data_IF_915167368025
#
_entry.id   IF_915167368025
#
_cell.length_a   1.000
_cell.length_b   1.000
_cell.length_c   1.000
_cell.angle_alpha   90.00
_cell.angle_beta   90.00
_cell.angle_gamma   90.00
#
_symmetry.space_group_name_H-M   'P 1'
#
loop_
_entity.id
_entity.type
_entity.pdbx_description
1 polymer ?
#
# COMPACT_ATOMS: atom_id res chain seq x y z
N UNK A 1 8.90 -10.92 -8.38
CA UNK A 1 7.55 -10.94 -8.14
C UNK A 1 7.08 -9.23 -9.04
N UNK A 2 6.12 -8.61 -9.11
CA UNK A 2 6.33 -7.39 -9.56
C UNK A 2 3.89 -7.71 -9.62
N UNK A 3 3.85 -7.23 -10.91
CA UNK A 3 2.66 -6.94 -10.99
C UNK A 3 1.84 -8.27 -11.58
N UNK A 4 1.99 -9.34 -11.72
CA UNK A 4 2.04 -10.45 -12.27
C UNK A 4 2.00 -11.40 -11.36
N UNK A 5 2.84 -11.56 -10.39
CA UNK A 5 3.15 -12.70 -9.62
C UNK A 5 3.78 -12.27 -8.25
N UNK A 6 3.32 -12.74 -7.31
CA UNK A 6 3.72 -12.72 -5.77
C UNK A 6 4.90 -13.18 -5.70
N UNK A 7 6.27 -12.53 -4.85
CA UNK A 7 7.55 -13.42 -4.70
C UNK A 7 6.83 -14.27 -3.95
N UNK A 8 7.88 -15.91 -4.69
CA UNK A 8 7.61 -16.77 -3.15
C UNK A 8 8.60 -16.68 -2.03
N UNK A 9 8.69 -17.64 -1.23
CA UNK A 9 9.81 -17.67 -0.12
C UNK A 9 10.90 -17.67 -0.38
N UNK A 10 11.22 -18.72 -1.48
CA UNK A 10 12.39 -18.83 -2.29
C UNK A 10 13.10 -17.78 -2.79
N UNK A 11 12.20 -16.41 -3.61
CA UNK A 11 12.39 -15.76 -4.22
C UNK A 11 13.11 -14.14 -3.24
N UNK A 12 12.58 -14.21 -2.13
CA UNK A 12 12.81 -13.10 -0.74
C UNK A 12 13.98 -13.63 -0.22
N UNK A 13 14.37 -15.15 0.12
CA UNK A 13 15.26 -15.59 0.53
C UNK A 13 16.48 -15.16 0.25
N UNK A 14 16.37 -15.33 -1.36
CA UNK A 14 17.62 -15.29 -2.45
C UNK A 14 18.07 -13.58 -2.16
N UNK A 15 16.81 -12.64 -2.09
CA UNK A 15 17.29 -11.24 -1.99
C UNK A 15 17.44 -10.81 -0.13
N UNK A 16 17.21 -11.71 0.25
CA UNK A 16 17.84 -11.47 1.90
C UNK A 16 19.29 -12.02 1.75
N UNK A 17 19.63 -13.33 0.93
CA UNK A 17 21.46 -13.44 1.30
C UNK A 17 22.27 -12.45 0.40
N UNK A 18 21.33 -12.03 -0.76
CA UNK A 18 22.75 -11.03 -1.70
C UNK A 18 22.71 -9.63 -0.13
N UNK A 19 21.69 -9.58 0.45
CA UNK A 19 21.62 -8.08 0.77
C UNK A 19 22.98 -8.35 2.06
N UNK A 20 23.71 -7.17 1.88
CA UNK A 20 25.04 -7.22 2.74
C UNK A 20 24.84 -6.53 4.14
N UNK A 21 23.86 -7.46 5.25
CA UNK A 21 23.56 -6.93 5.98
C UNK A 21 23.42 -8.33 7.27
N UNK A 22 24.12 -8.39 7.91
CA UNK A 22 23.42 -9.76 9.15
C UNK A 22 21.80 -9.35 9.86
N UNK A 23 21.45 -8.42 9.83
CA UNK A 23 19.92 -8.11 10.34
C UNK A 23 18.86 -7.55 8.42
N UNK A 24 18.11 -8.64 8.42
CA UNK A 24 17.35 -7.50 7.30
C UNK A 24 16.01 -7.22 7.78
N UNK A 25 15.52 -6.18 7.52
CA UNK A 25 14.36 -6.16 6.93
C UNK A 25 13.56 -6.42 6.14
N UNK A 26 12.23 -6.85 6.24
CA UNK A 26 11.38 -7.22 5.00
C UNK A 26 10.66 -6.61 5.09
N UNK A 27 9.79 -5.96 4.41
CA UNK A 27 8.73 -4.96 4.06
C UNK A 27 7.61 -5.34 2.69
N UNK A 28 7.31 -6.33 3.06
CA UNK A 28 6.24 -7.16 1.93
C UNK A 28 5.27 -6.10 0.61
N UNK A 29 4.58 -5.15 1.42
CA UNK A 29 3.78 -4.08 0.85
C UNK A 29 2.72 -4.93 0.41
N UNK A 30 2.45 -6.07 0.48
CA UNK A 30 0.79 -6.74 0.10
C UNK A 30 1.02 -7.76 1.17
N UNK A 31 -0.71 -7.68 1.03
CA UNK A 31 -1.08 -8.71 2.40
C UNK A 31 -0.64 -10.19 2.44
N UNK A 32 -0.84 -10.36 0.99
CA UNK A 32 -0.66 -11.42 0.32
C UNK A 32 0.96 -12.30 0.34
N UNK A 33 1.60 -11.60 0.23
CA UNK A 33 2.95 -11.56 0.54
C UNK A 33 4.12 -12.00 2.03
N UNK A 34 2.89 -11.40 2.93
CA UNK A 34 3.08 -11.35 4.74
C UNK A 34 3.79 -12.62 4.90
N UNK A 35 2.89 -13.82 4.75
CA UNK A 35 3.26 -15.05 5.30
C UNK A 35 4.58 -15.63 4.27
N UNK A 36 4.24 -15.52 2.95
CA UNK A 36 6.19 -16.02 2.59
C UNK A 36 7.22 -15.01 3.43
N UNK A 37 7.21 -14.11 3.67
CA UNK A 37 8.37 -13.45 4.02
C UNK A 37 8.11 -13.80 5.46
N UNK A 38 7.70 -14.23 6.58
CA UNK A 38 7.77 -15.14 7.74
C UNK A 38 8.00 -15.98 7.54
N UNK A 39 7.70 -17.29 6.68
CA UNK A 39 8.71 -18.09 6.14
C UNK A 39 10.05 -18.07 5.73
N UNK A 40 10.72 -17.39 5.72
CA UNK A 40 12.38 -16.66 5.52
C UNK A 40 12.87 -16.92 6.75
N UNK A 41 11.98 -16.24 7.93
CA UNK A 41 12.46 -16.23 9.32
C UNK A 41 13.16 -17.50 9.83
N UNK A 42 13.19 -18.85 10.23
CA UNK A 42 13.58 -19.95 10.35
C UNK A 42 14.31 -20.36 8.78
N UNK A 43 14.42 -20.16 7.77
CA UNK A 43 15.64 -20.69 6.72
C UNK A 43 16.67 -19.83 6.68
N UNK A 44 16.61 -18.41 7.01
CA UNK A 44 17.55 -17.70 6.90
C UNK A 44 18.78 -18.06 7.81
N UNK A 45 19.80 -17.71 7.19
CA UNK A 45 21.22 -17.90 8.25
C UNK A 45 21.02 -16.12 8.81
N UNK A 46 20.61 -15.38 7.89
CA UNK A 46 20.10 -14.08 8.98
C UNK A 46 19.75 -13.71 9.82
N UNK A 47 19.29 -12.97 10.44
CA UNK A 47 18.41 -12.26 11.13
C UNK A 47 17.17 -11.69 10.23
N UNK A 48 15.99 -12.10 9.96
CA UNK A 48 14.75 -11.53 9.61
C UNK A 48 13.71 -10.97 10.14
N UNK A 49 13.55 -9.80 10.29
CA UNK A 49 12.01 -8.95 10.90
C UNK A 49 11.69 -8.83 9.42
N UNK A 50 10.01 -9.42 10.05
CA UNK A 50 9.07 -8.79 8.79
C UNK A 50 7.85 -7.72 9.49
N UNK A 51 8.13 -6.51 8.82
CA UNK A 51 7.24 -5.48 9.46
C UNK A 51 6.06 -5.34 8.44
N UNK A 52 4.66 -6.16 8.66
CA UNK A 52 3.62 -6.76 8.27
C UNK A 52 2.93 -4.99 7.67
N UNK A 53 3.50 -4.99 6.14
CA UNK A 53 3.23 -3.81 5.48
C UNK A 53 2.21 -4.53 4.23
N UNK A 54 0.79 -4.27 4.17
CA UNK A 54 0.27 -4.19 3.25
C UNK A 54 0.13 -3.55 2.24
N UNK A 55 0.55 -2.29 1.88
CA UNK A 55 0.55 -1.70 0.67
C UNK A 55 2.07 -0.90 0.85
N UNK A 56 2.04 -0.50 -0.55
CA UNK A 56 3.77 0.46 -1.04
C UNK A 56 3.49 1.48 0.05
N UNK A 57 2.65 2.42 0.10
CA UNK A 57 2.51 3.95 0.74
C UNK A 57 3.04 3.60 2.29
N UNK A 58 2.22 2.16 3.16
CA UNK A 58 2.99 2.14 4.03
C UNK A 58 4.41 1.98 4.57
N UNK A 59 4.57 1.04 3.51
CA UNK A 59 6.17 0.41 3.37
C UNK A 59 7.32 1.86 3.07
N UNK A 60 6.69 2.85 2.24
CA UNK A 60 7.13 4.25 2.07
C UNK A 60 7.52 4.91 3.42
N UNK A 61 6.34 5.20 4.03
CA UNK A 61 6.28 5.77 5.25
C UNK A 61 6.90 4.75 6.48
N UNK A 62 7.06 3.69 6.66
CA UNK A 62 7.92 2.93 7.42
C UNK A 62 9.16 3.05 7.00
N UNK A 63 9.64 3.37 6.07
CA UNK A 63 11.10 3.58 5.33
C UNK A 63 11.47 5.15 6.28
N UNK A 64 10.43 5.73 5.75
CA UNK A 64 10.62 7.61 6.48
C UNK A 64 10.94 7.66 8.14
N UNK A 65 10.35 6.24 8.76
CA UNK A 65 11.07 6.04 10.17
C UNK A 65 12.03 5.30 10.19
N UNK A 66 12.90 4.95 9.78
CA UNK A 66 14.32 3.87 9.34
C UNK A 66 15.23 4.83 10.18
N UNK A 67 15.49 4.42 11.34
CA UNK A 67 17.04 4.83 11.86
C UNK A 67 18.17 3.83 11.84
N UNK A 68 19.21 3.68 11.02
CA UNK A 68 20.08 2.73 11.12
C UNK A 68 20.80 2.79 12.31
N UNK A 69 20.67 3.87 12.96
CA UNK A 69 22.00 4.23 14.59
C UNK A 69 20.94 3.34 16.04
N UNK A 70 19.65 3.14 15.66
CA UNK A 70 18.66 2.58 16.35
C UNK A 70 19.20 1.34 16.68
N UNK A 71 18.88 0.48 18.06
CA UNK A 71 18.73 -0.99 18.15
C UNK A 71 17.94 -1.38 17.33
N UNK A 72 17.98 -3.02 16.61
CA UNK A 72 17.16 -3.79 16.08
C UNK A 72 15.35 -3.24 16.73
N UNK A 73 15.22 -4.05 17.64
CA UNK A 73 13.81 -3.92 18.16
C UNK A 73 13.45 -2.25 18.33
N UNK A 74 14.23 -1.66 18.41
CA UNK A 74 13.54 0.03 18.37
C UNK A 74 13.26 0.39 16.82
N UNK A 75 13.85 -0.21 16.40
CA UNK A 75 13.72 -0.04 14.94
C UNK A 75 12.32 -0.38 13.88
N UNK A 76 12.04 -1.78 14.75
CA UNK A 76 11.06 -2.90 14.30
C UNK A 76 9.71 -2.22 15.10
N UNK A 77 10.14 -1.57 15.83
CA UNK A 77 8.54 -1.24 17.16
C UNK A 77 8.02 0.61 16.27
N UNK A 78 9.41 1.44 16.09
CA UNK A 78 9.06 2.22 15.11
C UNK A 78 8.64 2.37 13.74
N UNK A 79 8.89 1.17 13.35
CA UNK A 79 8.41 1.19 12.15
C UNK A 79 7.26 0.71 11.75
N UNK A 80 6.67 -0.60 12.45
CA UNK A 80 5.80 -0.97 12.77
C UNK A 80 4.21 0.10 13.25
N UNK A 81 4.54 0.47 14.46
CA UNK A 81 4.23 2.14 14.61
C UNK A 81 3.22 3.15 13.45
N UNK A 82 4.79 3.23 12.72
CA UNK A 82 4.66 4.35 11.67
C UNK A 82 3.51 3.86 10.80
N UNK A 83 3.15 2.60 10.42
CA UNK A 83 2.22 1.55 9.36
C UNK A 83 0.70 1.65 10.03
N UNK A 84 0.79 1.73 11.44
CA UNK A 84 -0.70 2.04 12.05
C UNK A 84 -1.59 3.00 11.44
N UNK A 85 -0.87 4.42 11.63
CA UNK A 85 -1.15 5.36 11.00
C UNK A 85 -1.39 5.82 9.43
N UNK A 86 -1.13 4.83 8.88
CA UNK A 86 -1.52 5.17 7.17
C UNK A 86 -2.31 4.61 6.60
N UNK A 87 -3.38 5.17 6.33
CA UNK A 87 -4.54 5.02 5.31
C UNK A 87 -4.32 5.29 4.03
N UNK A 88 -4.93 3.98 2.98
CA UNK A 88 -4.27 3.19 2.04
C UNK A 88 -5.59 3.29 0.72
N UNK A 89 -5.64 4.61 0.25
CA UNK A 89 -6.66 4.05 -1.26
C UNK A 89 -6.28 4.03 -2.21
N UNK A 90 -7.03 3.10 -2.89
CA UNK A 90 -6.86 2.48 -4.14
C UNK A 90 -7.99 3.17 -5.35
N UNK A 91 -8.01 3.05 -6.42
CA UNK A 91 -8.72 3.30 -7.44
C UNK A 91 -8.40 2.22 -8.76
N UNK A 92 -8.88 1.39 -9.23
CA UNK A 92 -9.09 0.38 -10.16
C UNK A 92 -9.82 0.88 -11.16
N UNK A 93 -10.19 -0.66 -11.78
CA UNK A 93 -11.16 -0.44 -13.10
C UNK A 93 -11.50 -2.18 -12.80
N UNK A 94 -12.95 -2.18 -12.84
CA UNK A 94 -13.34 -3.84 -13.33
C UNK A 94 -12.79 -4.14 -14.83
N UNK A 95 -12.58 -5.10 -14.43
CA UNK A 95 -12.19 -5.99 -15.73
C UNK A 95 -13.38 -6.77 -16.72
N UNK A 96 -14.59 -6.67 -15.76
CA UNK A 96 -15.61 -7.64 -16.00
C UNK A 96 -16.59 -7.54 -15.23
N UNK A 97 -17.95 -7.70 -15.04
CA UNK A 97 -19.11 -7.44 -14.21
C UNK A 97 -18.94 -8.51 -13.10
N UNK A 98 -19.08 -8.43 -12.09
CA UNK A 98 -18.39 -8.83 -10.75
C UNK A 98 -19.41 -8.40 -9.58
N UNK A 99 -19.76 -9.53 -8.86
CA UNK A 99 -20.38 -8.80 -7.61
C UNK A 99 -19.16 -8.37 -6.21
N UNK A 100 -18.91 -7.50 -5.38
CA UNK A 100 -18.38 -7.28 -4.52
C UNK A 100 -18.69 -6.67 -3.39
N UNK A 101 -18.94 -7.81 -2.21
CA UNK A 101 -19.58 -7.70 -1.08
C UNK A 101 -21.58 -6.98 -1.48
N UNK A 102 -21.86 -7.39 -2.39
CA UNK A 102 -22.94 -6.79 -2.27
C UNK A 102 -23.46 -5.43 -3.28
N UNK A 103 -22.43 -5.12 -3.99
CA UNK A 103 -21.99 -3.86 -5.02
C UNK A 103 -22.27 -4.65 -6.20
N UNK A 104 -23.18 -4.21 -7.03
CA UNK A 104 -23.38 -4.99 -8.58
C UNK A 104 -21.95 -3.68 -8.98
N UNK A 105 -21.09 -4.50 -10.02
CA UNK A 105 -19.91 -3.71 -10.66
C UNK A 105 -19.64 -3.89 -11.67
N UNK A 106 -20.13 -2.98 -12.39
CA UNK A 106 -20.07 -3.31 -14.39
C UNK A 106 -18.58 -3.12 -14.61
N UNK A 107 -18.33 -3.79 -15.88
CA UNK A 107 -17.01 -4.29 -16.32
C UNK A 107 -16.61 -2.50 -17.11
N UNK A 108 -15.45 -1.57 -16.95
CA UNK A 108 -15.06 -0.43 -17.08
C UNK A 108 -15.40 0.62 -16.07
N UNK A 109 -16.34 -0.08 -14.83
CA UNK A 109 -16.43 0.85 -13.99
C UNK A 109 -15.01 1.19 -13.01
N UNK A 110 -14.62 2.33 -11.92
CA UNK A 110 -13.99 2.16 -11.39
C UNK A 110 -14.55 2.49 -10.04
N UNK A 111 -12.97 1.85 -9.66
CA UNK A 111 -13.58 1.56 -7.67
C UNK A 111 -12.60 1.95 -7.14
N UNK A 112 -13.56 2.60 -6.00
CA UNK A 112 -12.86 2.87 -4.40
C UNK A 112 -12.80 1.92 -3.54
N UNK A 113 -11.00 1.94 -3.05
CA UNK A 113 -11.18 1.02 -2.02
C UNK A 113 -10.48 1.99 -1.00
N UNK A 114 -10.78 1.57 0.46
CA UNK A 114 -10.03 2.64 1.57
C UNK A 114 -9.66 1.26 2.71
N UNK A 115 -8.23 1.14 2.49
CA UNK A 115 -8.00 -0.07 3.28
C UNK A 115 -8.32 -1.47 2.75
N UNK A 116 -8.87 -2.14 2.28
CA UNK A 116 -9.42 -2.71 1.18
C UNK A 116 -10.68 -3.01 1.43
N UNK A 117 -11.12 -2.16 1.85
CA UNK A 117 -12.70 -1.94 1.89
C UNK A 117 -13.61 -1.08 0.45
N UNK A 118 -14.06 -1.74 -0.10
CA UNK A 118 -15.13 -0.81 -1.09
C UNK A 118 -15.85 -0.19 -0.61
N UNK A 119 -15.76 1.68 -1.43
CA UNK A 119 -16.42 2.68 -0.74
C UNK A 119 -17.42 2.64 -1.99
N UNK A 120 -17.17 2.52 -3.26
CA UNK A 120 -18.22 2.40 -4.21
C UNK A 120 -17.35 2.14 -5.09
N UNK A 121 -18.13 2.45 -7.04
CA UNK A 121 -17.62 2.23 -7.90
C UNK A 121 -18.96 3.57 -9.02
N UNK A 122 -18.04 3.93 -9.56
CA UNK A 122 -18.92 4.41 -10.72
C UNK A 122 -18.33 4.10 -12.19
N UNK A 123 -18.71 4.74 -13.19
CA UNK A 123 -17.98 5.02 -14.59
C UNK A 123 -17.02 6.51 -14.91
N UNK A 124 -17.69 7.44 -13.77
CA UNK A 124 -17.22 8.24 -13.94
C UNK A 124 -15.87 8.85 -12.79
N UNK A 125 -14.50 8.80 -13.15
CA UNK A 125 -13.72 8.84 -12.16
C UNK A 125 -13.58 10.14 -11.34
N UNK A 126 -13.90 11.01 -11.45
CA UNK A 126 -14.24 12.24 -10.76
C UNK A 126 -15.23 11.90 -9.43
N UNK A 127 -16.23 10.94 -9.54
CA UNK A 127 -16.89 10.81 -8.20
C UNK A 127 -16.25 9.93 -7.73
N UNK A 128 -15.58 8.75 -7.96
CA UNK A 128 -14.64 8.03 -7.60
C UNK A 128 -13.68 8.39 -6.50
N UNK A 129 -12.69 9.45 -7.34
CA UNK A 129 -11.91 10.63 -6.44
C UNK A 129 -12.76 11.18 -5.12
N UNK A 130 -14.07 11.92 -5.98
CA UNK A 130 -14.17 12.60 -4.68
C UNK A 130 -15.08 11.77 -3.54
N UNK A 131 -15.34 10.46 -3.53
CA UNK A 131 -16.02 9.42 -2.44
C UNK A 131 -14.32 9.19 -1.69
N UNK A 132 -13.45 9.28 -2.58
CA UNK A 132 -12.23 8.45 -1.85
C UNK A 132 -11.88 9.87 -1.00
N UNK A 133 -11.94 11.20 -1.46
CA UNK A 133 -11.19 12.58 -0.26
C UNK A 133 -12.48 12.73 0.40
N UNK A 134 -13.68 12.60 -0.10
CA UNK A 134 -14.55 12.30 1.48
C UNK A 134 -14.04 11.59 2.75
N UNK A 135 -13.88 10.44 2.41
CA UNK A 135 -13.95 9.19 3.36
C UNK A 135 -12.09 9.96 3.88
N UNK A 136 -11.24 10.43 3.49
CA UNK A 136 -10.33 10.71 3.54
C UNK A 136 -10.62 11.76 4.44
N UNK A 137 -11.17 12.94 4.28
CA UNK A 137 -11.50 14.40 5.03
C UNK A 137 -11.82 13.75 6.62
N UNK A 138 -12.53 12.32 6.59
CA UNK A 138 -13.60 12.16 8.19
C UNK A 138 -12.46 11.44 8.60
N UNK A 139 -10.68 11.07 8.01
CA UNK A 139 -9.97 10.37 8.77
C UNK A 139 -8.94 11.80 8.99
N UNK A 140 -9.08 12.96 9.03
CA UNK A 140 -8.13 14.26 9.12
C UNK A 140 -7.10 14.27 8.64
N UNK A 141 -6.35 13.60 7.70
CA UNK A 141 -5.03 13.29 7.32
C UNK A 141 -3.92 14.65 7.45
N UNK A 142 -2.52 14.79 8.20
CA UNK A 142 -1.89 15.65 7.97
C UNK A 142 -1.27 15.56 6.58
N UNK A 143 -1.20 14.77 6.11
CA UNK A 143 -0.29 14.45 4.56
C UNK A 143 -1.22 13.58 3.30
N UNK A 144 -1.21 13.80 2.49
CA UNK A 144 -1.95 13.56 1.43
C UNK A 144 -1.07 12.72 0.28
N UNK A 145 -0.69 11.30 0.23
CA UNK A 145 0.21 11.08 -0.83
C UNK A 145 -0.36 10.62 -2.14
N UNK A 146 -0.42 10.95 -3.76
CA UNK A 146 -0.73 10.62 -4.58
C UNK A 146 0.21 9.93 -5.36
N UNK A 147 -0.18 8.60 -5.49
CA UNK A 147 1.24 7.69 -6.10
C UNK A 147 0.49 7.01 -7.36
N UNK A 148 0.63 7.52 -8.86
CA UNK A 148 -0.10 6.76 -9.83
C UNK A 148 0.77 6.35 -10.80
N UNK A 149 0.09 5.07 -11.66
CA UNK A 149 1.19 4.10 -12.53
C UNK A 149 1.01 4.81 -13.71
N UNK A 150 2.24 4.01 -14.53
CA UNK A 150 2.51 4.14 -15.62
C UNK A 150 1.92 4.49 -17.23
N UNK A 151 0.13 3.78 -16.49
CA UNK A 151 -0.65 3.91 -17.91
C UNK A 151 -1.57 5.05 -17.68
N UNK A 152 -1.13 5.97 -16.22
CA UNK A 152 -2.08 7.00 -15.80
C UNK A 152 -1.44 8.27 -16.23
N UNK A 153 -1.93 9.46 -16.72
CA UNK A 153 -0.91 10.31 -17.61
C UNK A 153 -1.12 11.65 -16.61
N UNK A 154 -0.10 12.03 -15.92
CA UNK A 154 0.18 13.12 -14.95
C UNK A 154 -0.92 13.94 -14.71
N UNK A 155 -1.48 14.59 -15.63
CA UNK A 155 -2.83 15.45 -16.19
C UNK A 155 -4.00 15.16 -15.06
N UNK A 156 -4.09 13.32 -15.41
CA UNK A 156 -5.37 12.45 -14.30
C UNK A 156 -4.74 12.54 -12.58
N UNK A 157 -3.58 13.02 -12.36
CA UNK A 157 -2.81 12.73 -10.97
C UNK A 157 -3.29 14.26 -10.17
N UNK A 158 -2.62 15.35 -11.79
CA UNK A 158 -2.92 16.64 -10.78
C UNK A 158 -4.26 16.89 -10.52
N UNK A 159 -5.12 16.40 -11.47
CA UNK A 159 -6.77 16.62 -11.37
C UNK A 159 -7.61 15.69 -9.93
N UNK A 160 -6.66 14.61 -9.24
CA UNK A 160 -7.09 14.00 -8.34
C UNK A 160 -6.50 15.02 -6.90
N UNK A 161 -5.53 15.62 -7.37
CA UNK A 161 -4.57 16.27 -6.31
C UNK A 161 -5.31 17.47 -6.15
N UNK A 162 -6.09 18.28 -6.90
CA UNK A 162 -7.12 19.85 -6.79
C UNK A 162 -8.31 18.95 -6.31
N UNK A 163 -8.94 18.23 -6.43
CA UNK A 163 -10.05 17.30 -5.73
C UNK A 163 -9.67 17.30 -4.43
N UNK A 164 -8.53 16.82 -4.18
CA UNK A 164 -8.15 16.40 -2.86
C UNK A 164 -8.13 17.51 -2.20
N UNK A 165 -7.55 18.54 -2.46
CA UNK A 165 -6.77 19.92 -1.93
C UNK A 165 -7.93 20.63 -1.60
N UNK A 166 -9.12 20.52 -2.44
CA UNK A 166 -10.50 21.29 -2.26
C UNK A 166 -11.45 20.48 -1.35
N UNK A 167 -11.38 19.30 -0.83
CA UNK A 167 -11.94 18.53 0.39
C UNK A 167 -10.93 18.29 1.54
N UNK A 168 -9.96 18.02 1.49
CA UNK A 168 -8.96 18.45 2.00
C UNK A 168 -7.91 19.63 2.41
N UNK A 169 -8.35 20.68 2.95
CA UNK A 169 -7.94 21.97 2.27
C UNK A 169 -6.82 22.29 3.30
N UNK A 170 -6.71 21.09 4.61
CA UNK A 170 -5.79 21.15 5.88
C UNK A 170 -4.37 20.74 5.69
#
# INVERSE_FOLDING_TARGET
>A
GGQTMNPSTEDILTEVKKTPAEVVFVLPNNKNIIMAAQQCIPLSDKKVIVIPTKTVPQGITAMLSFDPASAEDVIEAELSAAIESVHTAQITYAARDSDFDGHDIHKGEYLALMDGALLGSDADLDKVLTKIADAANDLDPEIVSIYYGEDVKEKHAQKAADIFADICPD
#
